data_IF_164587276980
#
_entry.id   IF_164587276980
#
_cell.length_a   1.000
_cell.length_b   1.000
_cell.length_c   1.000
_cell.angle_alpha   90.00
_cell.angle_beta   90.00
_cell.angle_gamma   90.00
#
_symmetry.space_group_name_H-M   'P 1'
#
loop_
_entity.id
_entity.type
_entity.pdbx_description
1 polymer ?
#
# COMPACT_ATOMS: atom_id res chain seq x y z
N UNK A 1 38.52 19.21 -38.48
CA UNK A 1 37.04 19.76 -38.44
C UNK A 1 36.22 18.49 -38.49
N UNK A 2 35.84 18.72 -37.20
CA UNK A 2 34.00 18.22 -36.86
C UNK A 2 34.14 17.33 -35.43
N UNK A 3 34.35 18.66 -34.21
CA UNK A 3 33.06 18.29 -33.01
C UNK A 3 31.99 17.26 -33.28
N UNK A 4 31.99 16.20 -32.54
CA UNK A 4 30.59 15.76 -31.81
C UNK A 4 30.44 15.24 -30.55
N UNK A 5 30.14 16.20 -30.04
CA UNK A 5 29.06 16.23 -28.97
C UNK A 5 27.97 16.74 -28.69
N UNK A 6 27.34 15.32 -28.44
CA UNK A 6 25.55 15.09 -28.10
C UNK A 6 25.72 14.03 -27.08
N UNK A 7 25.41 14.09 -26.39
CA UNK A 7 25.23 13.30 -24.94
C UNK A 7 23.57 13.62 -24.71
N UNK A 8 22.89 12.95 -25.34
CA UNK A 8 21.29 13.09 -24.80
C UNK A 8 21.41 12.35 -23.44
N UNK A 9 20.95 13.21 -22.74
CA UNK A 9 20.53 12.36 -21.04
C UNK A 9 18.87 12.26 -21.10
N UNK A 10 18.46 11.37 -21.15
CA UNK A 10 17.39 10.47 -21.16
C UNK A 10 16.85 10.32 -19.76
N UNK A 11 15.66 11.85 -19.64
CA UNK A 11 15.53 11.02 -18.30
C UNK A 11 14.15 10.11 -18.56
N UNK A 12 14.75 9.31 -18.05
CA UNK A 12 13.65 7.93 -17.37
C UNK A 12 12.85 8.35 -16.27
N UNK A 13 11.69 8.78 -16.51
CA UNK A 13 10.53 8.90 -15.79
C UNK A 13 10.02 7.61 -15.49
N UNK A 14 10.19 6.95 -14.33
CA UNK A 14 10.39 5.59 -13.79
C UNK A 14 8.61 5.66 -12.91
N UNK A 15 7.60 6.05 -13.72
CA UNK A 15 6.41 5.75 -12.86
C UNK A 15 6.43 4.46 -12.62
N UNK A 16 6.39 4.82 -11.03
CA UNK A 16 6.24 3.70 -10.11
C UNK A 16 4.87 3.46 -10.24
N UNK A 17 4.65 2.67 -10.84
CA UNK A 17 2.98 1.92 -10.82
C UNK A 17 2.87 1.40 -9.11
N UNK A 18 2.31 2.10 -8.07
CA UNK A 18 1.62 1.10 -6.82
C UNK A 18 1.33 0.08 -7.09
N UNK A 19 2.11 -0.90 -6.17
CA UNK A 19 1.37 -2.20 -6.42
C UNK A 19 -0.19 -2.35 -6.41
N UNK A 20 -1.31 -3.15 -7.17
CA UNK A 20 -2.31 -3.91 -6.68
C UNK A 20 -3.00 -4.71 -6.36
N UNK A 21 -2.90 -5.14 -4.76
CA UNK A 21 -3.75 -6.05 -4.34
C UNK A 21 -4.27 -6.98 -5.10
N UNK A 22 -5.38 -6.41 -6.15
CA UNK A 22 -6.06 -7.23 -7.50
C UNK A 22 -5.56 -7.88 -7.88
N UNK A 23 -3.97 -8.04 -8.19
CA UNK A 23 -3.09 -8.68 -8.86
C UNK A 23 -2.40 -9.55 -8.18
N UNK A 24 -2.65 -9.55 -7.03
CA UNK A 24 -1.62 -10.67 -6.50
C UNK A 24 -1.43 -11.90 -6.46
N UNK A 25 -0.53 -13.08 -6.47
CA UNK A 25 -0.36 -13.95 -7.24
C UNK A 25 -0.78 -14.98 -6.27
N UNK A 26 -2.37 -15.30 -6.65
CA UNK A 26 -2.88 -16.50 -5.92
C UNK A 26 -2.60 -18.33 -6.05
N UNK A 27 -1.69 -18.33 -7.39
CA UNK A 27 -2.07 -19.87 -7.60
C UNK A 27 -1.19 -20.72 -6.57
N UNK A 28 -0.63 -20.31 -5.75
CA UNK A 28 -0.50 -21.69 -4.48
C UNK A 28 -1.44 -21.77 -3.27
N UNK A 29 -2.64 -20.94 -3.94
CA UNK A 29 -3.79 -20.91 -2.66
C UNK A 29 -5.09 -21.13 -2.84
N UNK A 30 -5.65 -22.16 -2.75
CA UNK A 30 -6.98 -22.77 -2.87
C UNK A 30 -8.54 -21.55 -2.67
N UNK A 31 -7.70 -20.47 -2.06
CA UNK A 31 -8.63 -19.53 -1.28
C UNK A 31 -7.64 -17.92 -1.19
N UNK A 32 -8.03 -17.22 -1.55
CA UNK A 32 -7.19 -16.02 -1.89
C UNK A 32 -7.36 -14.19 -1.88
N UNK A 33 -7.39 -13.81 -0.71
CA UNK A 33 -8.01 -12.54 -0.28
C UNK A 33 -7.00 -11.59 -1.15
N UNK A 34 -7.95 -10.63 -2.12
CA UNK A 34 -7.44 -9.65 -3.19
C UNK A 34 -7.37 -8.36 -2.78
N UNK A 35 -7.85 -7.86 -1.89
CA UNK A 35 -7.92 -6.56 -0.99
C UNK A 35 -7.99 -6.39 0.23
N UNK A 36 -7.72 -5.74 0.73
CA UNK A 36 -7.29 -4.64 2.10
C UNK A 36 -6.39 -6.00 2.38
N UNK A 37 -5.14 -5.44 1.36
CA UNK A 37 -4.32 -5.56 1.47
C UNK A 37 -2.90 -4.46 1.10
N UNK A 38 -1.93 -3.62 2.22
CA UNK A 38 -1.84 -2.49 2.08
C UNK A 38 -0.37 -2.31 0.70
N UNK A 39 0.21 -3.14 1.22
CA UNK A 39 1.75 -3.49 0.85
C UNK A 39 1.88 -4.73 -0.05
N UNK A 40 2.78 -4.82 -0.68
CA UNK A 40 3.41 -5.95 -1.01
C UNK A 40 4.95 -5.63 -0.16
N UNK A 41 4.73 -7.48 0.33
CA UNK A 41 5.37 -7.99 1.10
C UNK A 41 7.13 -7.66 0.79
N UNK A 42 7.43 -7.95 -0.55
CA UNK A 42 8.34 -7.57 -1.11
C UNK A 42 8.92 -5.86 -1.75
N UNK A 43 8.22 -5.49 -1.06
CA UNK A 43 8.55 -4.01 -1.24
C UNK A 43 8.10 -3.61 -2.78
N UNK A 44 7.61 -3.52 -3.33
CA UNK A 44 7.06 -3.11 -4.63
C UNK A 44 6.00 -1.61 -4.34
N UNK A 45 5.48 -1.62 -3.28
CA UNK A 45 4.82 -0.28 -3.49
C UNK A 45 3.43 -0.64 -1.86
N UNK A 46 2.72 0.86 -2.01
CA UNK A 46 1.30 0.57 -0.71
C UNK A 46 0.32 0.97 -1.92
N UNK A 47 -0.77 0.28 -1.54
CA UNK A 47 -2.00 0.98 -1.86
C UNK A 47 -3.37 0.75 -1.06
N UNK A 48 -3.86 1.88 -1.34
CA UNK A 48 -5.18 2.19 -0.37
C UNK A 48 -5.93 2.59 -1.14
N UNK A 49 -7.35 1.83 -0.98
CA UNK A 49 -8.42 2.48 -1.82
C UNK A 49 -9.18 4.01 -1.57
N UNK A 50 -10.11 4.53 -1.92
CA UNK A 50 -10.54 5.39 -1.50
C UNK A 50 -11.19 5.66 0.09
N UNK A 51 -10.93 6.42 0.96
CA UNK A 51 -11.37 6.58 2.45
C UNK A 51 -10.06 5.76 3.06
N UNK A 52 -9.36 4.29 2.60
CA UNK A 52 -7.97 4.19 3.00
C UNK A 52 -6.82 5.14 3.59
N UNK A 53 -6.38 4.76 4.26
CA UNK A 53 -4.89 6.45 4.79
C UNK A 53 -4.02 5.11 5.23
N UNK A 54 -2.98 5.48 5.29
CA UNK A 54 -1.56 4.92 5.67
C UNK A 54 -1.98 5.28 7.64
N UNK A 55 -1.70 4.17 7.79
CA UNK A 55 -2.16 4.40 9.73
C UNK A 55 -0.50 4.77 10.61
N UNK A 56 0.55 4.75 9.05
CA UNK A 56 1.76 4.98 10.00
C UNK A 56 2.56 6.01 8.53
N UNK A 57 3.01 7.17 9.69
CA UNK A 57 4.06 8.30 8.48
C UNK A 57 5.38 7.53 8.48
N UNK A 58 5.65 6.67 9.21
CA UNK A 58 7.20 5.91 8.87
C UNK A 58 6.92 4.62 8.62
N UNK A 59 8.24 4.31 8.34
CA UNK A 59 8.52 3.04 7.69
C UNK A 59 8.76 1.91 8.46
N UNK A 60 7.77 1.77 9.61
CA UNK A 60 7.48 0.85 10.43
C UNK A 60 7.13 -0.53 10.01
N UNK A 61 7.60 -2.10 10.61
CA UNK A 61 6.74 -3.02 9.74
C UNK A 61 5.61 -3.22 10.00
N UNK A 62 4.81 -2.77 10.55
CA UNK A 62 3.36 -2.58 11.43
C UNK A 62 2.61 -1.79 10.44
N UNK A 63 2.38 -2.45 9.16
CA UNK A 63 1.42 -1.75 8.15
C UNK A 63 -0.01 -2.06 8.43
N UNK A 64 -0.89 -0.75 8.93
CA UNK A 64 -2.03 -1.09 8.94
C UNK A 64 -3.05 0.26 8.97
N UNK A 65 -3.58 0.21 7.72
CA UNK A 65 -4.88 1.28 7.55
C UNK A 65 -6.12 1.79 8.19
N UNK A 66 -5.92 2.68 8.05
CA UNK A 66 -6.98 3.73 8.61
C UNK A 66 -8.38 3.49 7.45
N UNK A 67 -9.67 3.06 7.76
CA UNK A 67 -10.86 3.27 6.56
C UNK A 67 -11.55 4.02 7.02
N UNK A 68 -12.46 4.82 6.61
CA UNK A 68 -13.71 5.85 6.87
C UNK A 68 -14.63 4.79 6.92
N UNK A 69 -15.71 4.67 8.43
CA UNK A 69 -16.57 4.13 8.61
C UNK A 69 -18.08 4.53 7.60
N UNK A 70 -17.78 5.35 7.05
CA UNK A 70 -19.34 5.79 6.43
C UNK A 70 -19.26 5.46 4.67
N UNK A 71 -17.75 4.41 4.33
CA UNK A 71 -17.55 4.20 2.81
C UNK A 71 -18.02 2.91 2.81
N UNK A 72 -18.06 2.39 1.12
CA UNK A 72 -18.15 1.17 0.49
C UNK A 72 -16.50 0.45 0.58
N UNK A 73 -16.03 -0.87 0.90
CA UNK A 73 -14.92 -1.14 0.33
C UNK A 73 -15.24 -2.43 -0.08
N UNK A 74 -14.95 -3.10 -1.34
CA UNK A 74 -14.78 -4.27 -2.14
C UNK A 74 -14.15 -4.73 -1.24
N UNK A 75 -14.19 -5.93 -0.69
CA UNK A 75 -13.56 -7.35 -0.37
C UNK A 75 -13.75 -8.07 -1.55
N UNK A 76 -12.36 -8.46 -1.75
CA UNK A 76 -12.59 -9.37 -3.10
C UNK A 76 -11.54 -10.49 -2.66
N UNK A 77 -11.91 -11.66 -3.22
CA UNK A 77 -10.93 -12.86 -3.31
C UNK A 77 -11.31 -13.75 -4.46
N UNK A 78 -10.13 -14.84 -4.84
CA UNK A 78 -9.84 -15.58 -5.87
C UNK A 78 -10.09 -17.21 -5.49
N UNK A 79 -10.99 -18.01 -6.11
CA UNK A 79 -11.46 -19.15 -5.69
C UNK A 79 -10.70 -20.41 -6.76
N UNK A 80 -9.91 -20.99 -5.93
CA UNK A 80 -9.49 -22.25 -7.07
C UNK A 80 -11.01 -23.18 -8.21
N UNK A 81 -10.86 -23.32 -9.25
CA UNK A 81 -12.09 -23.48 -9.94
C UNK A 81 -12.84 -24.56 -9.34
N UNK A 82 -11.76 -25.64 -8.65
CA UNK A 82 -12.28 -27.10 -7.93
C UNK A 82 -13.55 -26.09 -6.82
N UNK A 83 -13.54 -25.58 -6.45
CA UNK A 83 -14.19 -24.75 -4.98
C UNK A 83 -15.18 -23.46 -5.47
N UNK A 84 -15.59 -23.30 -7.11
CA UNK A 84 -16.15 -22.06 -6.88
C UNK A 84 -17.13 -22.16 -6.74
N UNK A 85 -18.03 -23.24 -6.38
CA UNK A 85 -19.22 -23.44 -5.83
C UNK A 85 -19.54 -23.53 -4.82
N UNK A 86 -18.44 -23.64 -3.85
CA UNK A 86 -18.19 -23.85 -2.44
C UNK A 86 -18.85 -22.31 -1.87
N UNK A 87 -19.48 -21.76 -0.78
CA UNK A 87 -19.75 -20.71 -0.49
C UNK A 87 -18.73 -20.24 0.48
N UNK A 88 -18.15 -19.08 0.57
CA UNK A 88 -17.29 -18.48 0.91
C UNK A 88 -17.89 -17.53 2.27
N UNK A 89 -17.45 -17.84 3.42
CA UNK A 89 -17.67 -16.99 5.01
C UNK A 89 -16.99 -16.04 5.04
N UNK A 90 -17.16 -14.29 5.12
CA UNK A 90 -16.49 -13.49 5.32
C UNK A 90 -16.71 -13.07 6.63
N UNK A 91 -15.29 -12.99 7.13
CA UNK A 91 -15.44 -12.59 8.92
C UNK A 91 -14.99 -11.63 9.36
N UNK A 92 -15.65 -10.11 10.15
CA UNK A 92 -14.78 -9.39 10.03
C UNK A 92 -14.66 -9.51 12.06
N UNK A 93 -13.77 -9.47 12.09
CA UNK A 93 -13.13 -9.67 14.21
C UNK A 93 -12.61 -8.11 14.32
N UNK A 94 -13.87 -7.80 15.40
CA UNK A 94 -13.31 -6.76 15.97
C UNK A 94 -13.34 -6.74 17.75
N UNK A 95 -11.94 -7.02 17.47
CA UNK A 95 -11.08 -8.09 18.66
C UNK A 95 -11.18 -9.19 19.22
N UNK A 96 -11.11 -9.61 20.96
CA UNK A 96 -11.33 -10.59 20.82
C UNK A 96 -12.75 -11.81 21.02
N UNK A 97 -13.49 -10.71 21.49
CA UNK A 97 -15.12 -10.99 21.68
C UNK A 97 -16.05 -11.23 20.88
N UNK A 98 -15.90 -10.40 19.64
CA UNK A 98 -16.92 -9.95 18.72
C UNK A 98 -16.23 -10.59 16.97
N UNK A 99 -17.50 -11.37 16.25
CA UNK A 99 -17.15 -11.48 15.06
C UNK A 99 -18.38 -11.10 14.07
N UNK A 100 -18.70 -9.87 13.58
CA UNK A 100 -19.51 -10.36 12.56
C UNK A 100 -19.14 -11.39 11.21
N UNK A 101 -20.44 -12.01 10.59
CA UNK A 101 -20.07 -12.50 9.55
C UNK A 101 -20.80 -12.92 8.70
N UNK A 102 -20.75 -13.30 6.95
CA UNK A 102 -21.87 -13.32 6.46
C UNK A 102 -21.41 -14.86 5.41
N UNK A 103 -22.65 -15.07 4.92
CA UNK A 103 -21.86 -16.63 3.52
C UNK A 103 -22.18 -16.13 2.53
N UNK A 104 -21.69 -16.01 1.36
CA UNK A 104 -21.45 -15.45 -0.02
C UNK A 104 -20.97 -16.41 -0.62
N UNK A 105 -21.73 -16.41 -2.34
CA UNK A 105 -21.53 -17.06 -3.21
C UNK A 105 -20.18 -16.47 -4.53
N UNK A 106 -20.44 -15.26 -4.09
CA UNK A 106 -19.65 -14.34 -5.09
C UNK A 106 -18.21 -14.26 -4.66
N UNK A 107 -17.64 -13.71 -5.74
CA UNK A 107 -16.02 -13.25 -5.65
C UNK A 107 -15.81 -12.24 -4.73
N UNK A 108 -17.09 -11.29 -4.40
CA UNK A 108 -16.76 -9.92 -3.91
C UNK A 108 -17.63 -9.82 -2.85
N UNK A 109 -17.50 -9.00 -1.99
CA UNK A 109 -18.39 -8.29 -0.87
C UNK A 109 -18.43 -7.02 -1.11
N UNK A 110 -19.44 -6.17 -0.85
CA UNK A 110 -19.09 -4.64 -0.15
C UNK A 110 -19.34 -4.36 1.39
N UNK A 111 -18.31 -4.57 2.05
CA UNK A 111 -17.56 -3.63 3.13
C UNK A 111 -18.13 -2.33 3.59
N UNK A 112 -19.42 -2.11 4.22
CA UNK A 112 -19.58 -0.76 4.55
C UNK A 112 -19.54 -0.85 6.49
N UNK A 113 -19.13 -0.27 7.35
CA UNK A 113 -18.28 -0.46 8.29
C UNK A 113 -19.92 -0.09 9.14
N UNK A 114 -20.03 1.04 8.66
CA UNK A 114 -21.17 1.71 9.73
C UNK A 114 -22.73 0.85 9.38
N UNK A 115 -23.06 0.45 8.70
CA UNK A 115 -23.97 -0.50 8.11
C UNK A 115 -23.57 -2.01 9.04
N UNK A 116 -22.45 -2.25 9.47
CA UNK A 116 -22.61 -3.69 9.63
C UNK A 116 -22.35 -3.14 10.99
N UNK A 117 -21.74 -1.56 11.89
CA UNK A 117 -21.92 -1.24 13.17
C UNK A 117 -23.19 -1.48 13.49
N UNK A 118 -23.92 -0.65 13.01
CA UNK A 118 -24.85 -0.56 13.07
C UNK A 118 -26.47 -1.22 13.17
N UNK A 119 -25.85 -3.06 12.96
CA UNK A 119 -26.84 -4.51 13.14
C UNK A 119 -26.59 -4.91 14.09
N UNK A 120 -25.61 -3.98 14.95
CA UNK A 120 -25.31 -4.92 16.42
C UNK A 120 -26.46 -4.42 17.77
N UNK A 121 -26.82 -5.51 18.62
CA UNK A 121 -26.10 -6.50 18.71
C UNK A 121 -26.66 -7.78 17.63
N UNK A 122 -25.51 -8.46 17.35
CA UNK A 122 -25.97 -9.52 16.55
C UNK A 122 -26.18 -10.64 16.67
N UNK A 123 -26.45 -11.76 15.97
CA UNK A 123 -26.25 -13.14 17.41
C UNK A 123 -25.74 -13.54 17.37
N UNK A 124 -24.39 -13.54 16.86
CA UNK A 124 -22.58 -13.74 17.53
C UNK A 124 -22.05 -13.06 18.80
N UNK A 125 -22.86 -11.98 18.91
CA UNK A 125 -22.53 -11.24 19.69
C UNK A 125 -23.73 -10.30 20.48
N UNK A 126 -24.24 -11.24 21.10
CA UNK A 126 -26.03 -10.10 21.83
C UNK A 126 -26.01 -9.73 22.40
N UNK A 127 -24.67 -9.73 23.04
CA UNK A 127 -24.55 -8.68 24.79
C UNK A 127 -23.59 -7.46 24.04
N UNK A 128 -23.15 -7.36 22.61
CA UNK A 128 -22.75 -6.45 22.27
C UNK A 128 -23.19 -5.05 22.14
N UNK A 129 -23.45 -4.11 22.76
CA UNK A 129 -23.96 -2.50 21.61
C UNK A 129 -23.32 -2.24 20.94
N UNK A 130 -24.05 -1.43 19.61
CA UNK A 130 -23.58 -0.45 18.88
C UNK A 130 -22.34 0.18 19.00
N UNK A 131 -22.82 1.41 20.75
CA UNK A 131 -21.35 2.05 20.55
C UNK A 131 -20.08 1.42 20.83
N UNK A 132 -20.64 0.05 21.90
CA UNK A 132 -19.21 -0.42 22.09
C UNK A 132 -18.75 -1.24 20.53
N UNK A 133 -19.13 -1.97 19.87
CA UNK A 133 -18.83 -1.91 18.84
C UNK A 133 -18.41 -1.14 18.27
N UNK A 134 -18.77 -0.27 18.02
CA UNK A 134 -17.85 1.42 17.03
C UNK A 134 -16.58 2.05 18.14
N UNK A 135 -16.82 1.41 19.25
CA UNK A 135 -15.46 1.93 20.14
C UNK A 135 -14.46 1.09 20.00
N UNK A 136 -14.83 -0.39 19.69
CA UNK A 136 -14.02 -1.47 19.53
C UNK A 136 -13.22 -1.36 18.24
N UNK A 137 -14.15 -1.23 17.17
CA UNK A 137 -13.95 -0.86 15.62
C UNK A 137 -12.82 0.09 15.40
N UNK A 138 -12.97 1.55 16.51
CA UNK A 138 -12.16 2.67 16.34
C UNK A 138 -10.79 2.20 17.34
N UNK A 139 -10.70 1.28 18.86
CA UNK A 139 -9.84 1.52 19.59
C UNK A 139 -8.67 0.13 19.03
N UNK A 140 -9.50 -0.58 18.20
CA UNK A 140 -8.67 -2.30 18.29
C UNK A 140 -7.81 -1.89 17.13
N UNK A 141 -6.38 -2.08 16.71
CA UNK A 141 -5.51 -2.30 15.89
C UNK A 141 -5.52 -3.35 15.13
N UNK A 142 -6.48 -4.18 15.81
CA UNK A 142 -6.09 -6.00 15.50
C UNK A 142 -7.97 -6.14 14.61
N UNK A 143 -8.64 -5.14 14.10
CA UNK A 143 -9.57 -5.63 13.29
C UNK A 143 -8.63 -6.30 11.85
N UNK A 144 -9.48 -7.53 11.32
CA UNK A 144 -8.87 -8.33 10.71
C UNK A 144 -10.05 -8.93 9.68
N UNK A 145 -10.05 -9.08 8.33
CA UNK A 145 -11.07 -9.79 7.51
C UNK A 145 -10.66 -11.07 7.44
N UNK A 146 -11.23 -11.83 7.72
CA UNK A 146 -10.89 -13.78 7.25
C UNK A 146 -12.37 -14.01 6.29
N UNK A 147 -11.69 -14.62 4.95
CA UNK A 147 -12.11 -15.35 4.65
C UNK A 147 -12.21 -16.92 4.49
N UNK A 148 -12.96 -17.98 4.52
CA UNK A 148 -12.88 -19.24 4.95
C UNK A 148 -14.32 -19.78 3.98
N UNK A 149 -13.36 -21.10 3.93
CA UNK A 149 -14.34 -22.05 3.15
C UNK A 149 -14.58 -23.68 4.41
N UNK A 150 -15.20 -23.43 5.29
CA UNK A 150 -15.36 -24.40 5.99
C UNK A 150 -15.59 -25.56 5.86
N UNK A 151 -16.84 -25.86 5.03
CA UNK A 151 -17.10 -27.13 4.47
C UNK A 151 -16.42 -27.78 3.51
N UNK A 152 -14.83 -27.42 3.01
CA UNK A 152 -14.19 -28.02 2.38
C UNK A 152 -13.00 -28.56 3.54
N UNK A 153 -13.38 -28.44 5.13
CA UNK A 153 -12.49 -29.33 6.33
C UNK A 153 -12.39 -30.76 5.42
N UNK A 154 -11.09 -31.17 5.46
CA UNK A 154 -11.00 -32.72 5.55
C UNK A 154 -11.05 -33.57 6.45
N UNK A 155 -12.59 -34.00 6.83
CA UNK A 155 -12.60 -34.76 8.27
C UNK A 155 -12.23 -36.24 8.45
N UNK A 156 -10.92 -36.35 7.76
CA UNK A 156 -10.22 -37.51 7.58
C UNK A 156 -9.16 -37.85 8.88
N UNK A 157 -10.05 -38.29 9.77
CA UNK A 157 -10.01 -39.14 10.76
C UNK A 157 -8.41 -40.10 10.86
N UNK A 158 -7.16 -39.29 11.01
CA UNK A 158 -6.29 -40.11 10.96
C UNK A 158 -5.14 -39.53 10.47
N UNK A 159 -5.06 -38.35 9.34
CA UNK A 159 -3.79 -37.83 9.01
C UNK A 159 -3.49 -36.59 10.60
N UNK A 160 -2.19 -36.76 11.08
CA UNK A 160 -1.70 -35.98 11.82
C UNK A 160 -1.39 -34.44 11.71
N UNK A 161 -1.80 -33.72 10.40
CA UNK A 161 -1.97 -32.64 9.56
C UNK A 161 -3.75 -32.53 9.37
N UNK A 162 -4.23 -31.96 10.25
CA UNK A 162 -5.42 -32.06 10.29
C UNK A 162 -5.18 -30.46 9.05
N UNK A 163 -5.82 -30.54 7.55
CA UNK A 163 -5.53 -29.61 6.88
C UNK A 163 -6.75 -28.65 7.08
N UNK A 164 -6.75 -27.80 7.87
CA UNK A 164 -7.78 -26.57 7.96
C UNK A 164 -8.48 -26.49 6.88
N UNK A 165 -9.60 -26.01 6.66
CA UNK A 165 -10.20 -25.44 5.81
C UNK A 165 -9.36 -24.15 5.06
N UNK A 166 -9.42 -24.08 3.37
CA UNK A 166 -9.17 -23.01 3.07
C UNK A 166 -9.24 -21.59 3.46
N UNK A 167 -8.44 -20.77 4.11
CA UNK A 167 -8.08 -19.61 4.55
C UNK A 167 -7.64 -18.78 4.45
N UNK A 168 -8.00 -17.39 4.52
CA UNK A 168 -6.81 -16.26 3.88
C UNK A 168 -7.11 -15.06 5.31
N UNK A 169 -6.44 -14.46 5.66
CA UNK A 169 -6.70 -13.18 6.13
C UNK A 169 -6.08 -11.36 5.38
N UNK A 170 -7.11 -10.43 6.29
CA UNK A 170 -6.74 -9.08 5.48
C UNK A 170 -5.02 -8.82 6.29
N UNK A 171 -4.54 -7.92 5.82
CA UNK A 171 -4.13 -6.88 6.65
C UNK A 171 -4.47 -6.27 7.94
N UNK A 172 -3.85 -5.86 8.50
CA UNK A 172 -4.60 -5.00 10.14
C UNK A 172 -5.45 -3.54 9.51
N UNK A 173 -6.73 -3.26 10.05
CA UNK A 173 -6.79 -1.81 9.96
C UNK A 173 -7.65 -1.35 11.13
N UNK A 174 -8.28 -0.25 11.22
CA UNK A 174 -8.67 0.39 12.08
C UNK A 174 -10.18 1.44 11.62
N UNK A 175 -11.10 1.16 11.70
CA UNK A 175 -12.42 1.80 11.48
C UNK A 175 -13.10 3.28 11.75
N UNK A 176 -12.04 4.94 11.31
CA UNK A 176 -12.50 5.72 11.58
C UNK A 176 -14.04 6.19 11.66
N UNK A 177 -14.71 7.45 12.33
CA UNK A 177 -15.93 7.95 12.20
C UNK A 177 -15.53 8.69 11.31
N UNK A 178 -16.84 9.13 10.38
CA UNK A 178 -16.99 9.99 9.10
C UNK A 178 -16.77 11.62 9.64
N UNK A 179 -16.28 11.93 10.57
CA UNK A 179 -15.81 13.12 11.40
C UNK A 179 -14.04 13.51 10.83
N UNK A 180 -13.89 12.45 10.98
CA UNK A 180 -12.24 12.19 11.09
C UNK A 180 -11.70 12.41 9.29
N UNK A 181 -12.81 12.15 8.72
CA UNK A 181 -12.15 12.81 7.08
C UNK A 181 -12.06 14.00 6.76
N UNK A 182 -12.33 14.64 7.42
CA UNK A 182 -11.77 15.93 7.29
C UNK A 182 -10.46 16.36 7.79
N UNK A 183 -10.03 15.97 8.69
CA UNK A 183 -8.82 15.71 9.76
C UNK A 183 -8.39 15.26 8.86
N UNK A 184 -7.98 14.13 8.64
CA UNK A 184 -7.07 13.01 7.80
C UNK A 184 -6.90 13.68 6.06
N UNK A 185 -7.44 14.29 5.28
CA UNK A 185 -7.62 14.97 4.48
C UNK A 185 -6.57 16.23 4.29
N UNK A 186 -7.02 16.91 5.67
CA UNK A 186 -5.98 18.45 5.87
C UNK A 186 -4.43 17.83 6.37
N UNK A 187 -4.43 16.63 7.01
CA UNK A 187 -3.34 16.19 7.48
C UNK A 187 -2.57 15.23 5.90
N UNK A 188 -3.07 15.03 5.24
CA UNK A 188 -2.48 14.39 4.42
C UNK A 188 -2.24 15.83 3.18
N UNK A 189 -3.07 16.34 2.71
CA UNK A 189 -2.94 17.50 2.05
C UNK A 189 -1.55 18.48 2.81
N UNK A 190 -1.35 19.08 3.99
CA UNK A 190 -0.25 19.36 4.81
C UNK A 190 1.07 18.39 4.85
N UNK A 191 0.90 17.32 4.88
CA UNK A 191 2.42 16.56 4.66
C UNK A 191 2.35 16.56 2.59
N UNK A 192 1.79 16.10 1.76
CA UNK A 192 1.87 16.29 0.57
C UNK A 192 2.52 17.93 0.52
N UNK A 193 2.51 18.63 0.95
CA UNK A 193 3.01 20.43 0.56
C UNK A 193 4.53 20.14 1.41
N UNK A 194 4.36 19.78 2.65
CA UNK A 194 5.56 19.81 2.89
C UNK A 194 6.65 18.98 1.63
N UNK A 195 6.33 17.64 1.57
CA UNK A 195 6.96 17.04 1.07
C UNK A 195 7.55 17.36 -0.70
N UNK A 196 5.92 18.25 -1.36
CA UNK A 196 6.30 19.08 -2.49
C UNK A 196 7.34 20.22 -2.35
N UNK A 197 7.18 21.13 -1.02
CA UNK A 197 8.33 22.18 -0.44
C UNK A 197 9.86 21.71 -0.29
N UNK A 198 10.11 20.55 0.10
CA UNK A 198 11.46 19.68 0.17
C UNK A 198 12.06 19.28 -0.85
N UNK A 199 10.69 18.73 -1.79
CA UNK A 199 11.57 18.23 -3.36
C UNK A 199 12.03 19.33 -3.97
N UNK A 200 10.79 20.33 -4.00
CA UNK A 200 11.28 21.87 -4.60
C UNK A 200 12.65 22.33 -4.17
N UNK A 201 12.47 22.79 -2.51
CA UNK A 201 14.05 22.77 -2.09
C UNK A 201 15.74 21.80 -2.78
N UNK A 202 15.15 20.43 -2.71
CA UNK A 202 16.34 19.95 -3.05
C UNK A 202 16.32 20.25 -4.65
N UNK A 203 15.56 20.02 -5.19
CA UNK A 203 15.88 20.23 -7.04
C UNK A 203 16.28 21.74 -7.20
N UNK A 204 15.58 22.52 -6.37
CA UNK A 204 16.57 24.31 -6.12
C UNK A 204 17.82 24.43 -6.24
N UNK A 205 18.22 23.44 -5.29
CA UNK A 205 19.97 23.72 -4.47
C UNK A 205 20.35 23.03 -5.24
N UNK A 206 19.60 21.69 -6.06
CA UNK A 206 20.52 20.67 -7.08
C UNK A 206 21.03 21.31 -8.04
N UNK A 207 20.16 21.89 -9.02
CA UNK A 207 20.54 23.02 -10.13
C UNK A 207 20.55 24.40 -10.13
N UNK A 208 21.07 25.27 -8.52
CA UNK A 208 21.07 26.02 -8.37
C UNK A 208 22.48 26.12 -7.94
N UNK A 209 23.12 25.25 -7.59
CA UNK A 209 24.49 24.96 -6.85
C UNK A 209 25.51 24.03 -8.56
N UNK A 210 24.28 23.14 -9.02
CA UNK A 210 25.03 22.47 -9.94
C UNK A 210 25.55 22.63 -11.09
N UNK A 211 24.95 23.75 -11.72
CA UNK A 211 24.96 24.57 -12.70
C UNK A 211 26.77 25.35 -13.06
N UNK A 212 26.57 25.94 -11.71
CA UNK A 212 27.59 27.31 -11.63
C UNK A 212 29.14 26.24 -11.91
N UNK A 213 29.03 25.30 -10.89
CA UNK A 213 30.01 24.38 -10.10
C UNK A 213 30.53 23.33 -11.23
N UNK A 214 29.88 23.08 -12.54
CA UNK A 214 29.85 22.24 -13.82
C UNK A 214 30.67 24.01 -14.53
N UNK A 215 30.14 24.76 -14.43
CA UNK A 215 30.77 25.67 -15.71
C UNK A 215 31.81 26.16 -15.07
N UNK A 216 31.91 26.10 -13.76
CA UNK A 216 33.39 27.06 -13.48
C UNK A 216 34.41 25.67 -13.10
N UNK A 217 33.84 24.20 -13.62
CA UNK A 217 35.28 23.07 -13.53
C UNK A 217 35.32 22.88 -15.35
N UNK A 218 34.45 23.13 -16.46
CA UNK A 218 34.57 23.26 -17.30
C UNK A 218 35.41 24.33 -17.84
N UNK A 219 35.37 25.46 -17.24
CA UNK A 219 36.17 26.74 -17.42
C UNK A 219 37.84 26.28 -17.45
N UNK A 220 37.81 25.94 -16.31
CA UNK A 220 38.85 25.45 -15.40
C UNK A 220 40.12 24.61 -16.46
N UNK A 221 38.86 23.16 -16.94
CA UNK A 221 39.88 22.36 -17.65
C UNK A 221 39.87 22.82 -18.87
N UNK A 222 39.30 23.55 -19.82
CA UNK A 222 39.48 24.26 -21.46
C UNK A 222 40.84 25.54 -21.13
N UNK A 223 40.76 25.85 -19.56
CA UNK A 223 41.65 26.80 -19.40
C UNK A 223 43.35 26.16 -19.62
N UNK A 224 43.46 25.03 -18.71
CA UNK A 224 44.39 24.23 -18.57
C UNK A 224 44.89 23.16 -20.07
N UNK A 225 43.69 22.92 -20.53
CA UNK A 225 44.01 22.34 -22.05
C UNK A 225 44.89 23.36 -22.71
N UNK A 226 44.18 24.74 -23.19
CA UNK A 226 45.00 26.10 -23.84
C UNK A 226 46.18 26.15 -23.15
N UNK A 227 46.85 26.34 -21.98
CA UNK A 227 47.99 26.46 -21.21
C UNK A 227 48.77 25.36 -22.05
N UNK A 228 48.67 24.05 -21.78
CA UNK A 228 49.55 23.17 -21.75
C UNK A 228 49.79 22.89 -23.40
N UNK A 229 48.65 22.94 -24.61
CA UNK A 229 48.58 23.48 -25.52
C UNK A 229 49.66 24.33 -25.92
N UNK A 230 49.74 25.54 -25.64
CA UNK A 230 50.87 27.24 -25.80
C UNK A 230 51.67 26.67 -25.63
N UNK A 231 52.23 25.82 -24.55
CA UNK A 231 53.89 25.51 -23.95
C UNK A 231 54.57 24.96 -24.85
N UNK A 232 53.49 23.68 -25.58
CA UNK A 232 54.12 22.63 -26.17
C UNK A 232 54.38 23.64 -27.74
N UNK A 233 53.58 24.42 -28.40
CA UNK A 233 54.11 24.77 -29.87
C UNK A 233 55.09 26.43 -29.16
N UNK A 234 55.35 26.35 -28.48
CA UNK A 234 57.01 26.64 -28.25
C UNK A 234 58.32 26.18 -28.01
N UNK A 235 58.23 24.66 -27.90
CA UNK A 235 59.55 24.00 -27.90
C UNK A 235 58.97 23.31 -29.29
N UNK A 236 58.78 23.62 -30.20
CA UNK A 236 58.81 23.18 -31.62
C UNK A 236 59.25 24.55 -32.71
N UNK A 237 59.37 25.76 -32.50
CA UNK A 237 60.07 27.01 -32.88
C UNK A 237 61.25 27.08 -32.66
N UNK A 238 61.88 26.23 -31.87
CA UNK A 238 63.43 26.32 -31.55
C UNK A 238 64.38 25.42 -32.62
#
# INVERSE_FOLDING_TARGET
>A
MKTHLFSILTIFASYTLGWDPSQRDCSKSPLCLTSFRWCDRNGAGCYYPEGAYPGNANSDPVIYALILEDKNYEISWKVAGRNADVPVRVRWAQGERSSWEINTTSTHFIFNPRAILSSFPISTAPNLTVEEAEHNAWKDMTNIITIDQPSLRDDSEGSASASNAPFDTSDQFIVAVGETERFLKAQYEIGRRDDYNKWKLGVGIGVGLGVPILMAITALSTWVVLKKGASRNQEFSK
#
